data_IF_377302452857
#
_entry.id   IF_377302452857
#
_cell.length_a   1.000
_cell.length_b   1.000
_cell.length_c   1.000
_cell.angle_alpha   90.00
_cell.angle_beta   90.00
_cell.angle_gamma   90.00
#
_symmetry.space_group_name_H-M   'P 1'
#
loop_
_entity.id
_entity.type
_entity.pdbx_description
1 polymer ?
#
# COMPACT_ATOMS: atom_id res chain seq x y z
N UNK A 1 -44.39 2.24 -47.40
CA UNK A 1 -44.06 2.01 -45.48
C UNK A 1 -42.99 0.99 -45.57
N UNK A 2 -41.75 1.62 -44.71
CA UNK A 2 -41.05 0.38 -44.41
C UNK A 2 -40.29 0.87 -43.14
N UNK A 3 -40.87 0.50 -41.97
CA UNK A 3 -39.84 0.87 -40.93
C UNK A 3 -38.44 0.42 -40.60
N UNK A 4 -38.16 1.57 -40.33
CA UNK A 4 -36.75 1.52 -39.89
C UNK A 4 -36.25 0.95 -38.08
N UNK A 5 -35.76 -0.37 -37.99
CA UNK A 5 -34.99 -1.07 -36.48
C UNK A 5 -34.31 0.15 -36.18
N UNK A 6 -34.20 1.03 -35.78
CA UNK A 6 -33.46 1.56 -35.10
C UNK A 6 -32.36 0.49 -33.97
N UNK A 7 -31.42 -0.23 -34.69
CA UNK A 7 -30.47 -0.92 -33.41
C UNK A 7 -29.94 0.12 -32.63
N UNK A 8 -29.95 -0.08 -31.21
CA UNK A 8 -29.09 1.14 -30.22
C UNK A 8 -28.10 0.28 -30.00
N UNK A 9 -26.89 0.70 -30.60
CA UNK A 9 -25.75 0.62 -29.89
C UNK A 9 -25.44 0.37 -28.45
N UNK A 10 -24.37 -0.77 -28.28
CA UNK A 10 -24.27 -0.98 -26.24
C UNK A 10 -23.78 -0.30 -25.84
N UNK A 11 -24.45 0.62 -25.14
CA UNK A 11 -23.39 1.90 -24.62
C UNK A 11 -22.32 1.05 -23.69
N UNK A 12 -20.86 1.70 -23.64
CA UNK A 12 -19.90 1.60 -22.83
C UNK A 12 -20.33 1.27 -21.10
N UNK A 13 -20.88 0.48 -20.69
CA UNK A 13 -20.55 -0.26 -18.77
C UNK A 13 -19.44 1.08 -18.69
N UNK A 14 -19.35 1.62 -17.96
CA UNK A 14 -18.64 3.26 -17.41
C UNK A 14 -17.77 1.76 -16.24
N UNK A 15 -16.38 1.60 -16.57
CA UNK A 15 -16.05 0.18 -15.75
C UNK A 15 -15.20 1.47 -14.87
N UNK A 16 -16.08 1.15 -13.26
CA UNK A 16 -15.79 2.08 -12.15
C UNK A 16 -13.90 1.99 -12.10
N UNK A 17 -13.37 3.12 -12.08
CA UNK A 17 -11.89 3.43 -12.07
C UNK A 17 -11.35 2.01 -11.06
N UNK A 18 -9.84 1.60 -11.79
CA UNK A 18 -9.54 0.60 -10.71
C UNK A 18 -9.74 1.13 -9.16
N UNK A 19 -9.70 0.25 -8.51
CA UNK A 19 -9.92 0.51 -6.87
C UNK A 19 -8.84 1.17 -6.10
N UNK A 20 -7.43 1.07 -6.90
CA UNK A 20 -6.11 1.79 -6.92
C UNK A 20 -5.99 2.84 -7.86
N UNK A 21 -6.73 3.12 -8.75
CA UNK A 21 -6.75 4.56 -9.22
C UNK A 21 -7.71 6.11 -8.65
N UNK A 22 -6.82 6.92 -8.77
CA UNK A 22 -7.74 8.35 -7.73
C UNK A 22 -7.38 8.56 -6.52
N UNK A 23 -6.59 8.23 -5.65
CA UNK A 23 -6.52 9.04 -4.53
C UNK A 23 -5.41 9.89 -4.36
N UNK A 24 -5.43 10.79 -5.12
CA UNK A 24 -4.25 12.57 -5.71
C UNK A 24 -4.50 13.53 -4.80
N UNK A 25 -5.97 13.23 -4.05
CA UNK A 25 -6.13 14.92 -3.40
C UNK A 25 -6.95 14.38 -1.88
N UNK A 26 -6.42 13.51 -1.14
CA UNK A 26 -6.71 13.41 -0.09
C UNK A 26 -6.74 14.38 1.03
N UNK A 27 -7.88 14.93 1.65
CA UNK A 27 -8.18 15.84 2.71
C UNK A 27 -8.93 15.15 3.56
N UNK A 28 -7.81 14.77 4.80
CA UNK A 28 -9.19 13.91 5.83
C UNK A 28 -10.20 14.66 6.72
N UNK A 29 -10.65 14.86 7.02
CA UNK A 29 -11.97 15.11 6.93
C UNK A 29 -12.23 15.90 8.66
N UNK A 30 -11.63 15.81 9.07
CA UNK A 30 -11.70 15.00 10.64
C UNK A 30 -10.48 15.48 11.87
N UNK A 31 -10.74 16.30 12.46
CA UNK A 31 -10.01 16.31 14.62
C UNK A 31 -9.23 15.71 14.67
N UNK A 32 -9.24 13.65 14.43
CA UNK A 32 -8.41 13.08 14.21
C UNK A 32 -7.38 13.32 13.74
N UNK A 33 -7.35 13.92 12.99
CA UNK A 33 -5.74 14.13 11.69
C UNK A 33 -5.17 15.96 12.48
N UNK A 34 -5.43 16.03 13.62
CA UNK A 34 -4.70 17.25 14.24
C UNK A 34 -2.85 17.32 14.41
N UNK A 35 -2.64 18.09 13.21
CA UNK A 35 -1.06 18.03 12.81
C UNK A 35 -0.64 17.05 12.23
N UNK A 36 -1.99 16.74 10.88
CA UNK A 36 -1.51 16.69 9.83
C UNK A 36 -1.65 17.42 8.49
N UNK A 37 -0.74 17.63 7.32
CA UNK A 37 0.65 16.66 7.23
C UNK A 37 1.69 16.89 8.24
N UNK A 38 2.64 15.87 8.69
CA UNK A 38 3.60 16.34 9.54
C UNK A 38 4.32 17.06 8.86
N UNK A 39 5.27 17.91 9.66
CA UNK A 39 6.11 18.92 9.51
C UNK A 39 7.13 18.26 8.63
N UNK A 40 8.16 18.44 7.67
CA UNK A 40 9.11 17.79 7.01
C UNK A 40 10.53 17.46 8.16
N UNK A 41 10.88 16.29 7.49
CA UNK A 41 12.14 16.18 8.84
C UNK A 41 13.06 16.78 8.53
N UNK A 42 13.68 17.63 9.07
CA UNK A 42 15.26 18.59 8.68
C UNK A 42 16.53 17.60 8.87
N UNK A 43 17.32 17.82 7.51
CA UNK A 43 18.84 17.39 7.13
C UNK A 43 19.71 17.87 8.09
N UNK A 44 20.62 17.38 8.84
CA UNK A 44 21.80 17.58 9.55
C UNK A 44 23.21 17.96 8.50
N UNK A 45 23.15 17.09 7.56
CA UNK A 45 23.77 17.40 6.27
C UNK A 45 23.16 18.05 5.24
N UNK A 46 24.11 19.83 5.33
CA UNK A 46 23.21 20.46 3.87
C UNK A 46 23.65 19.85 2.82
N UNK A 47 24.68 19.30 1.76
CA UNK A 47 25.15 18.57 1.01
C UNK A 47 24.18 17.39 0.80
N UNK A 48 23.77 16.31 1.77
CA UNK A 48 22.84 15.76 1.88
C UNK A 48 21.04 16.32 1.04
N UNK A 49 21.20 17.32 1.74
CA UNK A 49 20.06 18.21 1.10
C UNK A 49 19.92 18.32 0.18
N UNK A 50 20.97 19.07 0.11
CA UNK A 50 21.11 19.98 -1.91
C UNK A 50 21.08 18.56 -2.74
N UNK A 51 21.82 17.60 -2.11
CA UNK A 51 21.82 16.25 -3.67
C UNK A 51 20.15 15.28 -3.56
N UNK A 52 19.89 15.46 -2.82
CA UNK A 52 18.64 15.17 -2.48
C UNK A 52 17.50 15.95 -3.35
N UNK A 53 17.18 16.86 -2.83
CA UNK A 53 16.47 18.03 -3.90
C UNK A 53 16.96 18.35 -5.23
N UNK A 54 18.16 18.04 -6.25
CA UNK A 54 19.06 17.99 -7.21
C UNK A 54 17.79 18.10 -8.21
N UNK A 55 17.60 19.53 -8.63
CA UNK A 55 16.51 19.61 -9.82
C UNK A 55 16.55 18.91 -10.87
N UNK A 56 15.71 17.91 -11.12
CA UNK A 56 15.96 17.07 -12.50
C UNK A 56 15.79 17.77 -13.79
N UNK A 57 15.55 18.72 -14.00
CA UNK A 57 15.14 19.59 -15.11
C UNK A 57 16.11 20.97 -14.59
N UNK A 58 17.34 21.65 -15.47
CA UNK A 58 18.03 22.72 -14.79
C UNK A 58 18.52 22.22 -16.58
N UNK A 59 18.46 24.06 -17.14
CA UNK A 59 19.17 25.10 -17.83
C UNK A 59 20.69 24.78 -18.34
N UNK A 60 21.44 24.11 -16.84
CA UNK A 60 22.05 23.99 -16.89
C UNK A 60 22.97 22.52 -16.99
N UNK A 61 23.59 22.32 -17.51
CA UNK A 61 24.15 20.47 -17.04
C UNK A 61 24.33 20.44 -15.78
N UNK A 62 23.73 19.11 -15.23
CA UNK A 62 24.04 19.06 -13.95
C UNK A 62 25.77 18.30 -13.84
N UNK A 63 25.88 18.33 -12.27
CA UNK A 63 27.28 17.20 -12.06
C UNK A 63 27.22 15.88 -12.17
N UNK A 64 27.36 15.31 -13.14
CA UNK A 64 27.02 13.44 -13.42
C UNK A 64 27.48 12.74 -12.03
N UNK A 65 28.07 13.04 -10.81
CA UNK A 65 28.54 12.88 -9.68
C UNK A 65 27.05 12.82 -8.79
N UNK A 66 26.56 14.14 -8.62
CA UNK A 66 25.44 14.81 -7.98
C UNK A 66 24.21 14.07 -8.49
N UNK A 67 23.93 13.73 -10.08
CA UNK A 67 22.93 12.90 -10.47
C UNK A 67 23.06 11.83 -10.32
N UNK A 68 24.04 10.62 -10.45
CA UNK A 68 24.14 9.50 -9.43
C UNK A 68 24.18 9.33 -7.98
N UNK A 69 24.65 10.36 -7.35
CA UNK A 69 24.60 10.28 -5.65
C UNK A 69 22.74 10.39 -5.46
N UNK A 70 22.11 11.30 -6.45
CA UNK A 70 20.63 11.87 -6.07
C UNK A 70 19.92 9.98 -6.32
N UNK A 71 20.14 9.44 -7.61
CA UNK A 71 19.61 8.20 -8.17
C UNK A 71 19.93 7.07 -7.09
N UNK A 72 21.36 7.19 -6.36
CA UNK A 72 21.16 5.97 -5.46
C UNK A 72 20.86 6.47 -4.40
N UNK A 73 20.10 7.63 -4.05
CA UNK A 73 19.62 7.71 -2.53
C UNK A 73 17.95 7.44 -2.74
N UNK A 74 17.62 7.58 -4.22
CA UNK A 74 16.09 7.57 -4.74
C UNK A 74 16.26 5.95 -4.54
N UNK A 75 17.23 4.93 -5.15
CA UNK A 75 17.40 3.36 -4.69
C UNK A 75 17.16 3.18 -3.11
N UNK A 76 17.63 3.39 -2.51
CA UNK A 76 17.46 3.35 -1.39
C UNK A 76 16.49 3.55 -0.38
N UNK A 77 15.80 4.59 -1.13
CA UNK A 77 14.92 5.47 -0.59
C UNK A 77 13.78 4.66 -0.49
N UNK A 78 13.45 4.06 -2.22
CA UNK A 78 12.28 3.11 -2.73
C UNK A 78 12.74 1.80 -1.47
N UNK A 79 13.51 1.08 -1.23
CA UNK A 79 13.27 -0.21 -0.81
C UNK A 79 12.99 0.43 0.98
N UNK A 80 13.61 1.36 1.58
CA UNK A 80 12.87 1.80 2.82
C UNK A 80 11.56 2.09 2.68
N UNK A 81 10.57 2.85 2.05
CA UNK A 81 9.10 3.18 1.69
C UNK A 81 8.48 1.84 1.47
N UNK A 82 9.61 0.52 0.99
CA UNK A 82 9.00 -0.54 0.95
C UNK A 82 8.56 -1.24 2.24
N UNK A 83 9.28 -1.18 3.37
CA UNK A 83 9.67 -1.92 4.33
C UNK A 83 8.56 -0.71 5.14
N UNK A 84 8.87 0.35 5.12
CA UNK A 84 7.45 1.53 5.91
C UNK A 84 6.12 0.83 5.63
N UNK A 85 6.01 0.38 4.61
CA UNK A 85 4.54 0.95 3.87
C UNK A 85 4.35 -0.64 5.10
N UNK A 86 5.09 -1.78 4.60
CA UNK A 86 4.99 -3.16 4.81
C UNK A 86 4.73 -3.74 6.10
N UNK A 87 5.56 -2.92 7.06
CA UNK A 87 5.59 -2.85 8.53
C UNK A 87 4.39 -1.53 8.71
N UNK A 88 4.14 -1.01 8.50
CA UNK A 88 2.96 0.14 8.71
C UNK A 88 1.25 -1.35 7.85
N UNK A 89 1.20 -1.55 7.05
CA UNK A 89 -0.10 -2.51 6.39
C UNK A 89 0.26 -3.92 7.76
N UNK A 90 1.35 -4.33 7.72
CA UNK A 90 1.41 -5.70 8.83
C UNK A 90 0.78 -5.32 10.29
N UNK A 91 1.22 -3.83 10.52
CA UNK A 91 0.88 -3.29 12.28
C UNK A 91 -0.64 -3.26 12.37
N UNK A 92 -0.85 -2.15 10.98
CA UNK A 92 -2.52 -1.86 10.91
C UNK A 92 -3.47 -2.95 10.98
N UNK A 93 -3.19 -3.84 9.67
CA UNK A 93 -4.09 -4.06 9.19
C UNK A 93 -4.14 -5.84 9.55
N UNK A 94 -3.95 -6.14 10.59
CA UNK A 94 -3.28 -7.64 11.39
C UNK A 94 -5.09 -8.30 10.60
N UNK A 95 -6.07 -7.98 10.75
CA UNK A 95 -6.81 -8.91 9.76
C UNK A 95 -7.03 -9.03 7.87
N UNK A 96 -6.13 -8.65 7.71
CA UNK A 96 -5.95 -9.01 6.50
C UNK A 96 -5.30 -9.95 5.79
N UNK A 97 -5.36 -11.10 4.85
CA UNK A 97 -4.24 -11.37 4.14
C UNK A 97 -2.80 -11.08 3.01
N UNK A 98 -2.19 -12.03 3.20
CA UNK A 98 -0.76 -11.66 3.16
C UNK A 98 -0.84 -11.25 1.10
N UNK A 99 -1.94 -11.83 0.76
CA UNK A 99 -2.33 -11.30 -0.95
C UNK A 99 -2.78 -9.65 -0.52
N UNK A 100 -3.75 -9.46 -0.02
CA UNK A 100 -4.02 -8.83 -0.03
C UNK A 100 -3.34 -7.32 0.75
N UNK A 101 -2.46 -7.56 1.64
CA UNK A 101 -1.30 -6.59 1.88
C UNK A 101 -0.33 -6.61 1.02
N UNK A 102 -0.20 -7.40 0.23
CA UNK A 102 0.85 -7.20 -1.14
C UNK A 102 0.25 -6.11 -2.17
N UNK A 103 -1.34 -6.12 -2.51
CA UNK A 103 -1.78 -5.42 -3.40
C UNK A 103 -2.37 -4.13 -2.69
N UNK A 104 -2.19 -3.32 -1.30
CA UNK A 104 -2.94 -2.60 -0.80
C UNK A 104 -0.97 -1.80 -0.89
N UNK A 105 -0.07 -2.66 -0.55
CA UNK A 105 1.61 -2.23 -0.93
C UNK A 105 1.77 -1.64 -1.91
N UNK A 106 1.09 -1.76 -3.13
CA UNK A 106 1.65 -1.61 -4.09
C UNK A 106 0.88 -0.65 -4.60
N UNK A 107 -0.29 -0.39 -4.33
CA UNK A 107 -1.18 0.68 -4.67
C UNK A 107 -0.22 1.70 -3.84
N UNK A 108 -0.10 2.14 -2.22
CA UNK A 108 0.69 2.91 -1.79
C UNK A 108 1.82 3.27 -2.16
N UNK A 109 2.33 2.57 -2.82
CA UNK A 109 4.16 3.08 -3.68
C UNK A 109 3.69 3.46 -5.07
N UNK A 110 2.56 3.38 -5.15
CA UNK A 110 2.46 3.67 -6.83
C UNK A 110 2.96 5.73 -6.84
N UNK A 111 3.48 5.96 -8.07
CA UNK A 111 3.97 7.20 -8.42
C UNK A 111 3.02 8.00 -7.76
N UNK A 112 1.83 7.83 -8.46
CA UNK A 112 0.62 9.19 -8.04
C UNK A 112 0.61 9.75 -6.37
N UNK A 113 0.61 8.56 -5.72
CA UNK A 113 0.64 8.61 -4.30
C UNK A 113 1.77 9.24 -3.61
N UNK A 114 3.25 8.86 -4.19
CA UNK A 114 4.40 9.01 -3.55
C UNK A 114 4.87 10.58 -4.06
N UNK A 115 4.06 10.99 -4.98
CA UNK A 115 4.04 12.63 -5.70
C UNK A 115 3.09 12.85 -5.06
N UNK A 116 1.70 12.76 -4.24
CA UNK A 116 1.46 13.74 -3.78
C UNK A 116 1.53 13.56 -2.15
N UNK A 117 2.21 12.44 -1.39
CA UNK A 117 3.27 12.82 -0.30
C UNK A 117 4.18 13.80 -0.41
N UNK A 118 4.67 13.59 -1.25
CA UNK A 118 5.94 14.64 -1.65
C UNK A 118 5.12 15.87 -1.41
N UNK A 119 4.27 16.44 -2.15
CA UNK A 119 3.41 17.75 -2.75
C UNK A 119 2.89 18.11 -0.61
N UNK A 120 2.49 16.95 -0.08
CA UNK A 120 1.90 17.01 1.30
C UNK A 120 2.88 17.49 2.37
N UNK A 121 4.14 17.00 2.41
CA UNK A 121 5.37 17.40 3.43
C UNK A 121 5.71 18.73 2.58
N UNK A 122 5.71 19.39 1.90
CA UNK A 122 6.07 20.28 1.08
C UNK A 122 7.27 20.70 0.65
N UNK A 123 7.68 19.41 -0.04
CA UNK A 123 9.03 19.32 -0.54
C UNK A 123 9.32 19.95 -1.83
N UNK A 124 8.41 20.03 -2.48
CA UNK A 124 8.24 21.00 -4.13
C UNK A 124 8.35 22.02 -4.29
N UNK A 125 8.67 22.78 -2.70
CA UNK A 125 9.41 24.19 -2.34
C UNK A 125 10.69 24.10 -2.52
N UNK A 126 11.17 22.77 -2.36
CA UNK A 126 12.41 22.57 -2.48
C UNK A 126 13.43 22.38 -3.53
N UNK A 127 12.58 21.82 -4.87
CA UNK A 127 12.79 21.49 -6.10
C UNK A 127 12.64 22.72 -6.80
N UNK A 128 13.55 23.09 -7.28
CA UNK A 128 13.79 23.99 -8.48
C UNK A 128 13.49 23.43 -10.05
N UNK A 129 12.24 23.56 -10.11
CA UNK A 129 11.71 23.41 -11.67
C UNK A 129 12.33 25.02 -12.22
N UNK A 130 12.89 24.79 -13.70
CA UNK A 130 13.20 25.80 -14.87
C UNK A 130 12.69 24.99 -15.80
N UNK A 131 11.88 25.60 -16.71
CA UNK A 131 10.97 27.20 -16.22
C UNK A 131 10.32 26.96 -15.28
N UNK A 132 10.01 28.02 -14.37
CA UNK A 132 8.64 28.02 -13.25
C UNK A 132 7.71 27.74 -13.60
N UNK A 133 7.14 27.68 -15.44
CA UNK A 133 5.77 26.93 -15.59
C UNK A 133 5.51 25.94 -15.84
N UNK A 134 6.56 25.11 -15.59
CA UNK A 134 7.06 23.32 -15.67
C UNK A 134 6.82 22.49 -14.28
N UNK A 135 5.50 22.69 -13.98
CA UNK A 135 5.06 21.62 -12.93
C UNK A 135 6.41 20.36 -12.84
N UNK A 136 6.94 19.59 -11.83
CA UNK A 136 7.05 18.42 -12.13
C UNK A 136 6.63 17.35 -12.40
N UNK A 137 6.28 16.26 -12.90
CA UNK A 137 5.69 15.25 -13.10
C UNK A 137 5.56 14.42 -11.73
N UNK A 138 4.44 13.91 -11.97
CA UNK A 138 4.22 12.84 -11.01
C UNK A 138 5.32 12.36 -10.31
N UNK A 139 6.44 11.59 -11.74
CA UNK A 139 7.63 10.68 -11.61
C UNK A 139 8.49 11.09 -11.20
N UNK A 140 8.87 12.59 -11.21
CA UNK A 140 9.84 13.37 -11.02
C UNK A 140 9.59 13.89 -9.28
N UNK A 141 8.78 14.13 -8.92
CA UNK A 141 7.65 13.92 -7.45
C UNK A 141 7.75 13.02 -6.54
N UNK A 142 7.25 11.97 -6.84
CA UNK A 142 7.61 10.29 -6.44
C UNK A 142 9.46 10.22 -6.47
N UNK A 143 9.73 10.31 -7.27
CA UNK A 143 11.94 10.03 -7.16
C UNK A 143 12.06 11.21 -5.96
N UNK A 144 11.77 12.43 -6.09
CA UNK A 144 12.11 12.82 -4.97
C UNK A 144 12.00 12.53 -3.79
N UNK A 145 11.11 12.10 -3.06
CA UNK A 145 10.01 11.88 -1.97
C UNK A 145 11.02 10.45 -1.95
N UNK A 146 11.17 9.61 -3.02
CA UNK A 146 11.97 8.48 -2.46
C UNK A 146 13.64 8.69 -1.90
N UNK A 147 14.56 10.04 -2.95
CA UNK A 147 15.57 10.28 -2.62
C UNK A 147 15.31 11.04 -1.49
N UNK A 148 14.72 11.93 -1.06
CA UNK A 148 14.20 12.71 0.79
C UNK A 148 14.01 11.25 1.38
N UNK A 149 13.17 10.05 1.64
CA UNK A 149 13.59 9.12 2.92
C UNK A 149 15.21 8.64 2.63
N UNK A 150 15.53 8.33 1.17
CA UNK A 150 16.81 7.83 1.40
C UNK A 150 17.60 8.80 2.08
N UNK A 151 17.52 9.68 1.82
CA UNK A 151 18.88 10.91 2.18
C UNK A 151 18.89 11.06 3.88
N UNK A 152 17.13 11.04 4.32
CA UNK A 152 16.91 11.27 5.90
C UNK A 152 17.69 10.55 6.63
N UNK A 153 17.40 9.25 6.00
CA UNK A 153 18.28 7.47 7.00
C UNK A 153 19.49 7.80 6.58
N UNK A 154 20.55 8.13 5.65
CA UNK A 154 21.60 8.24 5.44
C UNK A 154 22.33 9.50 6.56
N UNK A 155 21.30 10.39 6.04
CA UNK A 155 22.02 11.48 7.46
C UNK A 155 21.69 11.33 8.65
N UNK A 156 21.24 10.62 9.12
CA UNK A 156 20.88 10.16 10.96
C UNK A 156 21.09 8.59 11.12
N UNK A 157 21.74 8.07 9.83
CA UNK A 157 22.25 6.72 10.24
C UNK A 157 21.01 5.32 10.94
N UNK A 158 20.73 4.08 11.48
CA UNK A 158 20.29 3.36 12.03
C UNK A 158 19.32 3.90 13.27
N UNK A 159 20.35 4.90 13.98
CA UNK A 159 19.62 5.33 15.47
C UNK A 159 18.05 6.19 14.76
N UNK A 160 18.10 6.73 13.46
CA UNK A 160 16.86 7.81 13.25
C UNK A 160 15.95 6.91 12.62
N UNK A 161 16.33 5.51 12.56
CA UNK A 161 15.15 4.81 11.67
C UNK A 161 13.71 5.23 12.45
N UNK A 162 13.64 5.03 13.60
CA UNK A 162 12.40 4.99 14.75
C UNK A 162 11.75 6.28 14.22
N UNK A 163 12.70 7.42 14.62
CA UNK A 163 11.62 8.42 13.83
C UNK A 163 11.37 8.75 12.88
N UNK A 164 12.04 8.42 11.72
CA UNK A 164 11.51 8.56 10.48
C UNK A 164 10.19 7.64 10.29
N UNK A 165 10.45 6.50 11.06
CA UNK A 165 9.16 5.32 10.98
C UNK A 165 7.95 6.10 11.34
N UNK A 166 7.88 6.52 12.63
CA UNK A 166 7.08 7.18 13.39
C UNK A 166 6.46 8.27 12.81
N UNK A 167 7.12 9.65 12.26
CA UNK A 167 7.06 10.43 11.44
C UNK A 167 5.99 9.85 9.71
N UNK A 168 6.61 8.98 9.42
CA UNK A 168 5.93 8.48 8.49
C UNK A 168 4.78 7.55 8.82
N UNK A 169 4.42 7.35 10.07
CA UNK A 169 3.40 6.73 10.21
C UNK A 169 2.09 7.55 9.92
N UNK A 170 2.25 8.63 10.65
CA UNK A 170 1.69 9.55 10.16
C UNK A 170 0.97 10.22 9.45
N UNK A 171 1.99 10.50 8.46
CA UNK A 171 1.68 10.49 6.80
C UNK A 171 1.20 9.68 6.41
N UNK A 172 1.53 8.59 6.04
CA UNK A 172 0.54 7.51 5.32
C UNK A 172 -0.59 7.11 6.06
N UNK A 173 -1.05 6.86 7.19
CA UNK A 173 -2.32 6.78 7.97
C UNK A 173 -3.41 6.89 7.04
N UNK A 174 -3.89 7.68 6.67
CA UNK A 174 -4.94 8.45 5.83
C UNK A 174 -5.02 7.95 4.40
N UNK A 175 -3.46 8.05 3.44
CA UNK A 175 -3.66 6.96 2.71
C UNK A 175 -4.09 5.59 2.83
N UNK A 176 -3.12 5.11 4.03
CA UNK A 176 -3.85 2.95 4.30
C UNK A 176 -5.05 2.99 4.28
N UNK A 177 -5.73 4.15 5.32
CA UNK A 177 -6.98 3.73 5.56
C UNK A 177 -7.87 4.01 4.70
N UNK A 178 -8.10 5.09 3.64
CA UNK A 178 -8.93 5.03 2.53
C UNK A 178 -8.58 3.68 1.63
N UNK A 179 -7.15 3.41 1.24
CA UNK A 179 -6.71 2.60 0.56
C UNK A 179 -7.36 1.40 1.08
N UNK A 180 -7.31 0.75 2.17
CA UNK A 180 -7.86 -0.61 2.86
C UNK A 180 -9.49 -0.57 2.47
N UNK A 181 -10.00 0.86 2.95
CA UNK A 181 -11.52 0.66 2.60
C UNK A 181 -11.74 0.39 0.95
N UNK A 182 -11.25 1.20 0.05
CA UNK A 182 -11.20 0.89 -1.23
C UNK A 182 -11.29 -0.21 -1.85
N UNK A 183 -10.23 -0.91 -1.16
CA UNK A 183 -10.16 -2.27 -1.40
C UNK A 183 -10.94 -3.44 -0.91
N UNK A 184 -11.53 -3.42 0.14
CA UNK A 184 -12.91 -3.66 0.94
C UNK A 184 -14.14 -3.76 -0.18
N UNK A 185 -14.22 -2.64 -0.62
CA UNK A 185 -15.19 -2.38 -1.50
C UNK A 185 -14.92 -3.28 -3.07
N UNK A 186 -14.08 -2.85 -3.42
CA UNK A 186 -14.14 -3.71 -4.53
C UNK A 186 -13.61 -5.26 -4.27
N UNK A 187 -13.24 -5.87 -3.76
CA UNK A 187 -13.22 -7.32 -3.00
C UNK A 187 -15.20 -7.94 -2.98
N UNK A 188 -15.61 -6.88 -2.26
CA UNK A 188 -16.86 -7.37 -2.09
C UNK A 188 -18.01 -6.94 -4.07
N UNK A 189 -17.48 -5.42 -4.27
CA UNK A 189 -18.24 -5.87 -5.63
C UNK A 189 -17.54 -7.26 -6.49
N UNK A 190 -16.66 -7.65 -6.74
CA UNK A 190 -16.38 -8.68 -6.81
C UNK A 190 -16.74 -10.19 -6.81
N UNK A 191 -17.22 -10.32 -5.54
CA UNK A 191 -17.43 -11.62 -5.01
C UNK A 191 -18.86 -11.57 -5.22
N UNK A 192 -19.46 -10.03 -5.31
CA UNK A 192 -20.80 -10.63 -5.61
C UNK A 192 -21.51 -10.85 -7.29
N UNK A 193 -20.62 -10.51 -8.03
CA UNK A 193 -20.38 -11.04 -9.22
C UNK A 193 -20.12 -12.60 -9.87
N UNK A 194 -19.41 -13.15 -8.94
CA UNK A 194 -18.50 -14.42 -8.75
C UNK A 194 -19.96 -15.93 -9.20
N UNK A 195 -21.09 -14.86 -8.32
CA UNK A 195 -22.62 -16.26 -8.41
C UNK A 195 -23.42 -16.16 -9.58
N UNK A 196 -22.89 -16.57 -10.42
CA UNK A 196 -23.39 -17.21 -11.61
C UNK A 196 -23.73 -18.82 -11.24
N UNK A 197 -24.73 -19.45 -10.57
CA UNK A 197 -24.78 -20.97 -10.42
C UNK A 197 -24.34 -21.95 -11.70
N UNK A 198 -24.53 -21.29 -13.11
CA UNK A 198 -24.28 -22.08 -14.25
C UNK A 198 -22.59 -22.56 -14.47
N UNK A 199 -22.00 -21.87 -13.90
CA UNK A 199 -20.38 -21.67 -14.14
C UNK A 199 -19.78 -22.60 -12.87
N UNK A 200 -20.12 -22.51 -11.89
CA UNK A 200 -19.53 -23.00 -10.91
C UNK A 200 -19.85 -24.68 -10.92
N UNK A 201 -20.58 -25.23 -11.60
CA UNK A 201 -21.04 -26.49 -12.39
C UNK A 201 -20.13 -26.89 -13.42
N UNK A 202 -19.75 -26.18 -13.90
CA UNK A 202 -18.15 -26.45 -14.89
C UNK A 202 -16.89 -26.89 -14.66
N UNK A 203 -16.86 -26.60 -13.27
CA UNK A 203 -15.81 -26.80 -12.79
C UNK A 203 -15.32 -28.20 -12.24
N UNK A 204 -16.52 -28.95 -11.92
CA UNK A 204 -16.56 -29.83 -11.22
C UNK A 204 -16.56 -31.33 -12.50
N UNK A 205 -16.40 -31.29 -13.31
CA UNK A 205 -16.60 -31.98 -14.66
C UNK A 205 -15.50 -32.09 -14.80
N UNK A 206 -14.49 -31.53 -14.98
CA UNK A 206 -13.43 -31.78 -15.96
C UNK A 206 -11.79 -32.59 -15.15
N UNK A 207 -12.67 -34.26 -14.75
CA UNK A 207 -10.95 -34.89 -14.32
C UNK A 207 -11.60 -36.35 -14.83
N UNK A 208 -10.76 -36.12 -16.59
CA UNK A 208 -11.07 -37.33 -17.18
C UNK A 208 -9.89 -36.84 -18.45
N UNK A 209 -8.71 -37.26 -18.07
CA UNK A 209 -8.06 -38.63 -18.74
C UNK A 209 -7.54 -37.68 -20.25
N UNK A 210 -6.19 -37.70 -20.66
CA UNK A 210 -5.80 -37.75 -21.64
C UNK A 210 -5.29 -37.53 -22.83
N UNK A 211 -4.60 -36.96 -23.82
CA UNK A 211 -3.32 -37.32 -24.89
C UNK A 211 -4.05 -36.04 -25.95
N UNK A 212 -2.76 -35.09 -25.85
CA UNK A 212 -1.89 -34.56 -27.23
C UNK A 212 -2.22 -35.45 -28.54
N UNK A 213 -2.37 -35.28 -29.81
CA UNK A 213 -0.59 -34.89 -31.11
C UNK A 213 -1.65 -33.76 -31.84
N UNK A 214 -0.46 -33.40 -32.11
CA UNK A 214 0.38 -32.76 -33.38
C UNK A 214 -0.50 -32.71 -34.89
N UNK A 215 -0.27 -31.50 -35.29
CA UNK A 215 -0.22 -31.07 -36.85
C UNK A 215 -0.38 -29.86 -37.50
N UNK A 216 1.13 -29.58 -37.73
CA UNK A 216 1.66 -28.54 -39.08
C UNK A 216 0.94 -28.81 -40.28
N UNK A 217 1.07 -28.59 -41.33
CA UNK A 217 1.56 -27.22 -41.84
C UNK A 217 0.65 -26.47 -43.29
N UNK A 218 1.43 -25.02 -43.43
CA UNK A 218 1.26 -24.69 -44.71
C UNK A 218 0.56 -23.16 -44.52
N UNK A 219 2.08 -22.06 -44.54
CA UNK A 219 2.18 -21.16 -45.36
C UNK A 219 1.85 -20.09 -45.92
N UNK A 220 2.12 -18.87 -45.74
CA UNK A 220 2.85 -18.00 -46.69
C UNK A 220 2.63 -16.96 -46.04
N UNK A 221 4.62 -16.37 -46.57
CA UNK A 221 5.30 -14.83 -46.21
C UNK A 221 4.65 -13.24 -46.67
N UNK A 222 4.43 -12.89 -45.98
CA UNK A 222 5.35 -11.28 -46.53
C UNK A 222 5.51 -10.47 -45.35
N UNK A 223 6.82 -10.14 -45.75
CA UNK A 223 7.71 -8.96 -44.71
C UNK A 223 7.44 -7.74 -45.12
N UNK A 224 6.75 -6.19 -44.14
CA UNK A 224 7.66 -5.20 -44.44
C UNK A 224 8.00 -4.72 -43.21
N UNK A 225 9.46 -4.65 -43.42
CA UNK A 225 9.95 -3.89 -41.76
C UNK A 225 10.44 -2.36 -42.07
N UNK A 226 9.90 -1.84 -41.25
CA UNK A 226 9.94 -0.23 -41.45
C UNK A 226 9.89 -0.14 -39.44
N UNK A 227 11.05 0.20 -39.03
CA UNK A 227 11.72 1.28 -38.16
C UNK A 227 10.69 1.31 -36.88
N UNK A 228 11.00 1.13 -35.86
CA UNK A 228 11.51 1.55 -34.14
C UNK A 228 11.22 3.49 -33.95
N UNK A 229 10.48 3.49 -33.45
CA UNK A 229 11.09 4.48 -32.43
C UNK A 229 10.97 4.32 -31.17
N UNK A 230 11.81 4.57 -29.79
CA UNK A 230 12.47 3.38 -29.23
C UNK A 230 11.29 4.54 -27.77
N UNK A 231 11.34 3.65 -26.78
CA UNK A 231 11.41 3.83 -25.40
C UNK A 231 10.03 4.58 -24.58
N UNK A 232 8.58 3.63 -24.87
CA UNK A 232 8.00 3.82 -23.66
C UNK A 232 7.73 2.46 -22.88
N UNK A 233 8.03 2.97 -21.83
CA UNK A 233 7.81 1.97 -20.36
C UNK A 233 6.47 1.27 -20.61
N UNK A 234 6.27 0.14 -21.40
CA UNK A 234 5.12 -1.07 -21.50
C UNK A 234 4.95 -2.10 -20.64
N UNK A 235 3.64 -1.91 -19.87
CA UNK A 235 3.17 -2.85 -19.45
C UNK A 235 3.53 -2.98 -17.90
N UNK A 236 2.62 -2.05 -17.00
CA UNK A 236 1.67 -2.46 -15.85
C UNK A 236 0.52 -2.60 -15.52
N UNK A 237 0.00 -3.81 -16.13
CA UNK A 237 -1.42 -3.64 -16.35
C UNK A 237 -2.06 -4.16 -14.72
N UNK A 238 -2.37 -3.52 -14.32
CA UNK A 238 -3.15 -3.90 -12.28
C UNK A 238 -4.08 -4.36 -12.83
N UNK A 239 -4.88 -5.15 -13.48
CA UNK A 239 -5.99 -5.18 -14.07
C UNK A 239 -6.30 -7.17 -13.59
N UNK A 240 -5.06 -7.88 -13.08
CA UNK A 240 -5.09 -8.95 -11.85
C UNK A 240 -4.51 -9.25 -10.61
N UNK A 241 -5.16 -9.44 -9.55
CA UNK A 241 -4.46 -9.31 -8.58
C UNK A 241 -3.49 -11.07 -8.62
N UNK A 242 -3.41 -11.83 -9.41
CA UNK A 242 -3.11 -12.88 -9.11
C UNK A 242 -1.36 -12.91 -10.55
N UNK A 243 -1.78 -11.64 -11.08
CA UNK A 243 -0.72 -11.77 -12.18
C UNK A 243 0.27 -10.82 -11.41
N UNK A 244 0.33 -10.06 -10.38
CA UNK A 244 1.31 -8.91 -9.70
C UNK A 244 2.47 -9.82 -9.66
N UNK A 245 3.81 -9.58 -11.10
CA UNK A 245 5.00 -10.04 -10.36
C UNK A 245 5.64 -9.30 -8.99
N UNK A 246 6.23 -9.83 -8.47
CA UNK A 246 7.31 -9.14 -7.60
C UNK A 246 8.09 -8.14 -8.07
N UNK A 247 8.26 -6.58 -7.01
CA UNK A 247 9.52 -6.47 -7.22
C UNK A 247 10.88 -6.85 -6.71
N UNK A 248 11.39 -6.81 -7.55
CA UNK A 248 13.06 -7.73 -7.43
C UNK A 248 13.23 -8.47 -8.98
N UNK A 249 12.84 -8.25 -9.80
CA UNK A 249 13.56 -9.52 -10.89
C UNK A 249 15.18 -8.98 -10.95
N UNK A 250 15.95 -9.69 -10.68
CA UNK A 250 17.41 -9.78 -11.03
C UNK A 250 17.30 -10.07 -12.50
N UNK A 251 18.27 -8.96 -12.80
CA UNK A 251 19.01 -9.28 -14.26
C UNK A 251 19.09 -10.87 -14.86
N UNK A 252 19.16 -11.27 -16.27
CA UNK A 252 19.32 -12.66 -16.28
C UNK A 252 20.57 -12.70 -16.02
N UNK A 253 20.97 -14.22 -15.87
CA UNK A 253 21.72 -14.68 -15.95
C UNK A 253 22.76 -15.08 -14.53
N UNK A 254 22.21 -15.55 -13.50
CA UNK A 254 22.98 -16.91 -12.40
C UNK A 254 21.69 -17.81 -12.19
N UNK A 255 22.74 -19.20 -11.88
CA UNK A 255 21.45 -20.27 -11.96
C UNK A 255 20.84 -20.70 -10.73
N UNK A 256 20.15 -21.76 -11.20
CA UNK A 256 19.58 -22.08 -10.11
C UNK A 256 19.78 -22.90 -9.13
N UNK A 257 19.40 -22.84 -7.91
CA UNK A 257 19.60 -24.24 -7.00
C UNK A 257 18.54 -23.94 -6.01
N UNK A 258 17.25 -24.76 -6.90
CA UNK A 258 15.93 -25.15 -5.60
C UNK A 258 16.28 -26.38 -5.37
N UNK A 259 16.53 -26.45 -3.85
CA UNK A 259 16.43 -27.82 -3.09
C UNK A 259 15.04 -28.08 -2.36
N UNK A 260 14.42 -28.76 -2.84
CA UNK A 260 13.29 -29.45 -2.36
C UNK A 260 13.29 -30.09 -0.99
N UNK A 261 13.08 -29.96 0.07
CA UNK A 261 12.66 -29.89 1.44
C UNK A 261 11.36 -29.84 2.38
N UNK A 262 10.81 -31.08 1.99
CA UNK A 262 9.33 -31.31 2.65
C UNK A 262 9.29 -31.26 3.68
N UNK A 263 8.72 -29.86 4.39
CA UNK A 263 8.20 -29.44 6.30
C UNK A 263 6.58 -29.30 6.06
N UNK A 264 5.74 -30.58 6.72
CA UNK A 264 4.52 -30.38 6.84
C UNK A 264 4.12 -28.83 7.41
N UNK A 265 3.31 -27.96 6.80
CA UNK A 265 2.51 -27.01 7.33
C UNK A 265 1.54 -27.47 7.88
N UNK A 266 1.75 -27.05 9.06
CA UNK A 266 0.51 -27.13 9.94
C UNK A 266 -0.51 -25.51 10.11
N UNK A 267 -1.93 -25.83 9.51
CA UNK A 267 -2.73 -24.10 9.54
C UNK A 267 -2.29 -23.58 10.92
N UNK A 268 -2.30 -22.52 10.66
CA UNK A 268 -2.34 -21.46 11.92
C UNK A 268 -3.83 -21.32 11.83
N UNK A 269 -4.56 -21.88 13.50
CA UNK A 269 -5.94 -21.94 13.50
C UNK A 269 -6.21 -20.34 13.79
N UNK A 270 -7.56 -19.35 13.23
CA UNK A 270 -7.71 -18.08 13.27
C UNK A 270 -8.04 -17.63 14.78
N UNK A 271 -7.37 -17.30 15.08
CA UNK A 271 -7.47 -16.36 16.86
C UNK A 271 -8.98 -15.44 16.57
N UNK A 272 -9.62 -16.29 17.84
CA UNK A 272 -11.08 -15.36 17.64
C UNK A 272 -11.31 -14.16 18.37
N UNK A 273 -11.98 -13.30 17.66
CA UNK A 273 -11.83 -11.65 17.85
C UNK A 273 -11.92 -11.72 19.83
N UNK A 274 -12.42 -12.50 20.55
CA UNK A 274 -12.81 -12.15 21.80
C UNK A 274 -11.10 -12.47 22.40
N UNK A 275 -9.70 -12.88 21.80
CA UNK A 275 -8.47 -13.66 22.30
C UNK A 275 -7.60 -12.30 22.61
N UNK A 276 -7.70 -11.04 21.71
CA UNK A 276 -7.18 -9.85 22.30
C UNK A 276 -7.21 -9.23 23.23
N UNK A 277 -8.75 -9.06 23.93
CA UNK A 277 -9.09 -8.47 25.08
C UNK A 277 -8.56 -9.32 26.22
N UNK A 278 -8.70 -10.81 26.40
CA UNK A 278 -8.23 -11.34 27.43
C UNK A 278 -6.94 -11.39 27.43
N UNK A 279 -5.83 -11.27 26.25
CA UNK A 279 -4.17 -11.49 26.19
C UNK A 279 -3.93 -10.14 26.64
N UNK A 280 -4.70 -8.72 26.63
CA UNK A 280 -4.33 -7.22 27.15
C UNK A 280 -4.34 -7.56 28.11
N UNK A 281 -5.32 -8.53 28.95
CA UNK A 281 -5.61 -8.44 30.45
C UNK A 281 -4.75 -8.84 31.22
N UNK A 282 -4.44 -10.26 30.75
CA UNK A 282 -3.17 -11.27 31.21
C UNK A 282 -1.55 -10.35 31.06
N UNK A 283 -1.53 -9.98 30.20
CA UNK A 283 -0.35 -8.89 29.73
C UNK A 283 -0.12 -7.86 31.06
N UNK A 284 -1.12 -6.93 31.14
CA UNK A 284 -1.13 -6.02 32.02
C UNK A 284 -0.85 -6.80 33.72
N UNK A 285 -1.43 -8.18 33.81
CA UNK A 285 -1.42 -8.26 34.98
C UNK A 285 -0.06 -9.07 35.41
N UNK A 286 0.41 -9.76 34.02
CA UNK A 286 2.04 -10.49 34.28
C UNK A 286 3.06 -9.22 34.58
N UNK A 287 2.43 -8.18 33.34
CA UNK A 287 3.80 -7.17 33.93
C UNK A 287 3.43 -5.94 34.71
N UNK A 288 2.58 -6.37 35.93
CA UNK A 288 2.41 -5.64 36.89
C UNK A 288 1.36 -4.01 36.66
N UNK A 289 1.00 -3.87 35.34
CA UNK A 289 0.64 -2.72 35.04
C UNK A 289 -0.48 -2.72 35.33
N UNK A 290 -1.32 -1.12 35.52
CA UNK A 290 -2.75 -1.38 35.92
C UNK A 290 -3.76 -1.74 34.96
N UNK A 291 -5.19 -2.26 34.98
CA UNK A 291 -6.39 -3.31 34.30
C UNK A 291 -6.56 -1.87 33.19
N UNK A 292 -6.59 -2.58 32.09
CA UNK A 292 -6.93 -1.46 30.22
C UNK A 292 -8.60 -1.49 30.93
N UNK A 293 -8.57 -0.10 30.43
CA UNK A 293 -10.16 0.77 30.98
C UNK A 293 -10.34 1.34 29.25
N UNK A 294 -11.65 0.46 28.98
CA UNK A 294 -12.14 1.00 27.91
C UNK A 294 -13.12 1.96 27.52
N UNK A 295 -13.05 2.97 26.65
CA UNK A 295 -13.78 4.11 26.62
C UNK A 295 -14.68 3.35 25.03
N UNK A 296 -16.00 3.44 25.49
CA UNK A 296 -16.97 2.87 24.22
C UNK A 296 -17.67 4.18 22.93
N UNK A 297 -17.70 4.63 22.22
CA UNK A 297 -18.17 5.41 21.42
C UNK A 297 -18.89 4.83 20.19
N UNK A 298 -19.97 4.94 20.38
CA UNK A 298 -21.12 4.66 18.46
C UNK A 298 -20.94 5.70 17.74
N UNK A 299 -21.46 5.75 16.66
CA UNK A 299 -21.58 6.59 15.43
C UNK A 299 -22.67 7.58 15.54
N UNK A 300 -23.53 7.67 16.73
CA UNK A 300 -24.93 8.10 16.62
C UNK A 300 -25.68 7.75 15.34
N UNK A 301 -25.77 6.84 14.89
CA UNK A 301 -26.78 6.35 13.88
C UNK A 301 -27.92 5.22 14.75
N UNK A 302 -29.10 5.03 14.42
CA UNK A 302 -29.88 4.34 15.21
C UNK A 302 -30.20 2.72 14.14
N UNK A 303 -30.16 1.65 14.80
CA UNK A 303 -31.02 0.41 14.43
C UNK A 303 -29.24 -0.30 14.10
N UNK A 304 -29.33 -1.03 12.65
CA UNK A 304 -28.44 -2.31 12.39
C UNK A 304 -27.22 -1.29 12.00
N UNK A 305 -27.40 0.12 11.76
CA UNK A 305 -26.76 0.80 11.40
C UNK A 305 -25.72 1.49 12.41
N UNK A 306 -25.58 1.07 13.45
CA UNK A 306 -24.81 1.67 15.15
C UNK A 306 -23.55 0.78 14.46
N UNK A 307 -22.20 1.58 14.34
CA UNK A 307 -20.66 1.15 14.50
C UNK A 307 -20.39 1.68 15.96
N UNK A 308 -19.48 0.71 16.31
CA UNK A 308 -18.55 0.52 17.27
C UNK A 308 -17.04 1.17 17.58
N UNK A 309 -16.94 2.69 18.09
CA UNK A 309 -15.48 2.79 18.23
C UNK A 309 -14.99 2.63 19.56
N UNK A 310 -13.43 2.39 20.19
CA UNK A 310 -13.12 1.86 21.44
C UNK A 310 -11.94 2.12 21.09
N UNK A 311 -11.53 2.93 22.36
CA UNK A 311 -10.11 3.81 22.90
C UNK A 311 -9.88 2.70 24.07
N UNK A 312 -8.73 2.25 24.48
CA UNK A 312 -8.01 1.56 25.51
C UNK A 312 -6.90 2.10 26.27
N UNK A 313 -7.26 2.68 27.74
CA UNK A 313 -5.97 3.10 28.75
C UNK A 313 -5.68 2.47 29.63
N UNK A 314 -4.48 2.45 29.68
CA UNK A 314 -3.30 1.42 30.82
C UNK A 314 -3.56 2.51 32.12
N UNK A 315 -3.84 2.70 32.97
CA UNK A 315 -3.69 3.31 34.15
C UNK A 315 -4.26 4.77 33.49
N UNK A 316 -3.22 5.69 33.61
CA UNK A 316 -3.10 7.39 32.86
C UNK A 316 -2.67 7.39 31.27
N UNK A 317 -2.71 6.35 31.15
CA UNK A 317 -1.59 6.15 29.75
C UNK A 317 -2.88 5.92 28.61
N UNK A 318 -2.89 6.38 27.31
CA UNK A 318 -3.19 6.01 26.08
C UNK A 318 -2.51 4.83 25.56
N UNK A 319 -3.73 3.68 25.26
CA UNK A 319 -2.75 2.43 24.72
C UNK A 319 -3.01 2.32 23.36
N UNK A 320 -3.75 2.27 22.92
CA UNK A 320 -4.30 2.23 21.78
C UNK A 320 -5.70 2.48 21.70
N UNK A 321 -6.76 2.13 20.28
CA UNK A 321 -8.15 2.15 19.62
C UNK A 321 -8.06 1.67 18.69
N UNK A 322 -9.98 1.35 18.51
CA UNK A 322 -10.44 0.35 17.32
C UNK A 322 -9.27 0.90 15.95
N UNK A 323 -9.35 0.62 14.85
CA UNK A 323 -8.46 0.52 13.68
C UNK A 323 -9.65 0.71 12.78
N UNK A 324 -11.20 0.49 13.14
CA UNK A 324 -11.83 0.65 12.13
C UNK A 324 -13.30 0.66 12.89
N UNK A 325 -14.34 0.89 12.51
CA UNK A 325 -15.95 1.38 13.16
C UNK A 325 -16.53 -0.57 12.79
N UNK A 326 -16.56 -0.82 14.10
CA UNK A 326 -17.02 -2.18 13.89
C UNK A 326 -18.54 -2.45 14.48
N UNK A 327 -19.19 -3.41 13.84
CA UNK A 327 -20.70 -3.72 13.97
C UNK A 327 -21.02 -4.22 15.65
N UNK A 328 -19.89 -4.55 16.34
CA UNK A 328 -20.24 -4.55 17.99
C UNK A 328 -19.10 -4.32 19.29
N UNK A 329 -19.40 -3.65 20.25
CA UNK A 329 -18.69 -3.36 21.03
C UNK A 329 -17.53 -3.97 21.46
N UNK A 330 -17.54 -5.53 21.21
CA UNK A 330 -16.82 -6.41 21.59
C UNK A 330 -15.38 -6.34 20.16
N UNK A 331 -16.46 -6.31 19.56
CA UNK A 331 -15.18 -6.45 18.19
C UNK A 331 -14.50 -4.84 17.88
N UNK A 332 -14.87 -3.51 18.44
CA UNK A 332 -13.94 -2.27 18.34
C UNK A 332 -12.81 -2.40 20.19
N UNK A 333 -14.12 -3.18 21.20
CA UNK A 333 -12.79 -3.58 22.23
C UNK A 333 -11.52 -4.22 21.42
N UNK A 334 -11.64 -5.65 21.15
CA UNK A 334 -10.90 -6.32 20.57
C UNK A 334 -9.57 -5.89 19.68
N UNK A 335 -10.23 -5.00 19.02
CA UNK A 335 -8.99 -4.25 17.61
C UNK A 335 -8.20 -3.28 19.02
N UNK A 336 -8.98 -2.26 19.83
CA UNK A 336 -8.18 -1.57 20.15
C UNK A 336 -7.18 -2.26 21.62
N UNK A 337 -7.47 -3.73 21.52
CA UNK A 337 -7.25 -4.29 23.02
C UNK A 337 -5.82 -5.41 22.20
N UNK A 338 -6.02 -5.34 20.77
CA UNK A 338 -5.19 -5.57 19.55
C UNK A 338 -3.80 -4.51 19.75
N UNK A 339 -4.24 -3.63 19.31
CA UNK A 339 -3.11 -2.38 19.30
C UNK A 339 -2.31 -2.06 20.17
N UNK A 340 -2.98 -2.06 21.24
CA UNK A 340 -2.33 -1.62 22.60
C UNK A 340 -1.32 -2.77 22.85
N UNK A 341 -1.46 -4.25 22.88
CA UNK A 341 -0.53 -5.44 22.87
C UNK A 341 0.37 -5.38 22.46
N UNK A 342 0.54 -4.82 20.70
CA UNK A 342 1.52 -4.56 19.68
C UNK A 342 2.46 -3.54 20.22
N UNK A 343 1.65 -2.29 20.89
CA UNK A 343 2.71 -1.20 20.92
C UNK A 343 3.14 -1.71 22.43
N UNK A 344 2.63 -2.27 23.41
CA UNK A 344 3.21 -2.95 24.60
C UNK A 344 4.66 -4.00 24.28
N UNK A 345 4.66 -4.97 23.39
CA UNK A 345 5.55 -5.98 22.84
C UNK A 345 6.27 -5.38 22.30
N UNK A 346 6.10 -4.51 21.36
CA UNK A 346 7.53 -3.36 20.65
C UNK A 346 8.14 -2.80 21.10
N UNK A 347 7.69 -2.28 22.76
CA UNK A 347 8.39 -1.14 23.71
C UNK A 347 8.98 -2.27 24.96
N UNK A 348 9.27 -3.50 24.87
CA UNK A 348 9.70 -4.34 25.56
C UNK A 348 11.05 -4.69 24.75
N UNK A 349 11.20 -4.60 23.12
CA UNK A 349 12.29 -5.06 22.64
C UNK A 349 13.44 -4.34 22.20
N UNK A 350 13.22 -2.96 22.68
CA UNK A 350 14.13 -2.01 23.05
C UNK A 350 15.00 -2.58 24.44
#
# INVERSE_FOLDING_TARGET
MLAGSTRSSPQPRASSPPWFANYPELNPPDDHYKGWPPQMLEFTNEEMQRLVFLPRVSRRALDPNDVTLNERAAFFGEGLLTALVSDFLYTEFIDCKAHDLTAMRQALLAPSVLSNLCQRVNLTAYIRSSPPDRRPDDQALARTFQAYIGGIHHDRGADGYLELRNWFYVLIKPYAMQCKANYEQYIEAYSSVSVDPRLAALRLTDSGSSSSPFGHPGSSSTSRHSRMPSSGYRGYSLDDPAQIARPGTAAPGLGMYVTSGSSSYTPHISRGIGDYIKELKEYCEKHRLPAPIYTDMDNGKSGDHIKWWSTVNIGDKYAGESTSWAPTKKEAKAMASKVALNHLRGSYRS
#
